data_IF_426236281511
#
_entry.id   IF_426236281511
#
_cell.length_a   1.000
_cell.length_b   1.000
_cell.length_c   1.000
_cell.angle_alpha   90.00
_cell.angle_beta   90.00
_cell.angle_gamma   90.00
#
_symmetry.space_group_name_H-M   'P 1'
#
loop_
_entity.id
_entity.type
_entity.pdbx_description
1 polymer ?
#
# COMPACT_ATOMS: atom_id res chain seq x y z
N UNK A 1 -2.36 57.03 -18.90
CA UNK A 1 -2.14 55.81 -19.72
C UNK A 1 -3.36 55.28 -19.94
N UNK A 2 -3.87 54.90 -20.63
CA UNK A 2 -5.31 54.66 -21.50
C UNK A 2 -5.10 52.41 -20.61
N UNK A 3 -6.47 52.85 -19.96
CA UNK A 3 -7.02 51.24 -19.44
C UNK A 3 -7.76 51.01 -20.14
N UNK A 4 -7.43 49.57 -20.63
CA UNK A 4 -7.75 48.65 -21.31
C UNK A 4 -9.08 47.91 -20.92
N UNK A 5 -10.02 47.82 -20.55
CA UNK A 5 -11.00 46.73 -20.21
C UNK A 5 -11.17 45.77 -21.33
N UNK A 6 -11.00 44.91 -21.40
CA UNK A 6 -11.30 43.53 -22.39
C UNK A 6 -11.89 42.69 -21.61
N UNK A 7 -13.30 42.65 -22.99
CA UNK A 7 -14.29 41.62 -22.22
C UNK A 7 -14.16 40.20 -22.44
N UNK A 8 -15.24 39.91 -21.22
CA UNK A 8 -15.61 38.46 -20.73
C UNK A 8 -16.13 38.12 -21.73
N UNK A 9 -15.02 37.29 -22.21
CA UNK A 9 -16.15 35.55 -23.19
C UNK A 9 -16.92 34.62 -22.72
N UNK A 10 -17.96 34.08 -21.55
CA UNK A 10 -18.05 33.30 -21.17
C UNK A 10 -18.83 32.40 -22.73
N UNK A 11 -17.62 31.21 -22.92
CA UNK A 11 -18.25 29.96 -23.57
C UNK A 11 -19.41 29.04 -22.70
N UNK A 12 -20.47 29.43 -22.56
CA UNK A 12 -21.46 28.49 -22.11
C UNK A 12 -21.05 27.01 -23.25
N UNK A 13 -20.49 26.23 -22.69
CA UNK A 13 -21.10 24.65 -23.35
C UNK A 13 -21.93 23.69 -22.31
N UNK A 14 -23.26 23.96 -23.13
CA UNK A 14 -24.08 23.13 -22.85
C UNK A 14 -24.18 21.75 -22.41
N UNK A 15 -24.75 21.07 -21.27
CA UNK A 15 -24.34 19.63 -20.94
C UNK A 15 -25.60 18.79 -21.48
N UNK A 16 -25.28 17.87 -22.51
CA UNK A 16 -26.43 17.06 -22.47
C UNK A 16 -26.20 15.61 -21.90
N UNK A 17 -27.75 15.92 -20.65
CA UNK A 17 -27.61 14.57 -19.75
C UNK A 17 -28.50 13.74 -20.61
N UNK A 18 -27.65 12.79 -20.37
CA UNK A 18 -27.63 11.41 -20.51
C UNK A 18 -27.69 10.95 -19.74
N UNK A 19 -28.88 10.28 -19.36
CA UNK A 19 -29.70 9.65 -18.62
C UNK A 19 -28.97 8.04 -18.52
N UNK A 20 -28.14 7.70 -17.88
CA UNK A 20 -28.07 6.25 -18.04
C UNK A 20 -28.49 5.13 -16.69
N UNK A 21 -28.81 3.90 -16.90
CA UNK A 21 -30.19 3.43 -16.28
C UNK A 21 -28.90 3.52 -14.51
N UNK A 22 -29.31 3.21 -13.55
CA UNK A 22 -29.02 2.82 -12.70
C UNK A 22 -28.92 1.51 -12.42
N UNK A 23 -27.64 1.37 -12.27
CA UNK A 23 -27.14 -0.25 -11.86
C UNK A 23 -26.79 -0.50 -10.91
N UNK A 24 -27.31 -1.33 -9.77
CA UNK A 24 -27.33 -1.59 -8.50
C UNK A 24 -26.47 -2.27 -8.04
N UNK A 25 -25.52 -1.82 -6.62
CA UNK A 25 -24.43 -2.30 -6.35
C UNK A 25 -24.55 -4.16 -5.76
N UNK A 26 -23.34 -4.71 -6.24
CA UNK A 26 -23.23 -5.80 -6.27
C UNK A 26 -22.22 -5.94 -5.51
N UNK A 27 -22.13 -6.28 -4.10
CA UNK A 27 -21.39 -6.96 -3.39
C UNK A 27 -20.76 -8.00 -3.88
N UNK A 28 -20.01 -8.02 -3.91
CA UNK A 28 -18.51 -9.32 -4.41
C UNK A 28 -17.98 -10.18 -3.51
N UNK A 29 -19.16 -10.81 -2.89
CA UNK A 29 -18.39 -11.58 -1.10
C UNK A 29 -17.82 -12.46 -1.73
N UNK A 30 -16.20 -12.09 -2.04
CA UNK A 30 -14.86 -13.49 -2.33
C UNK A 30 -15.36 -14.29 -1.45
N UNK A 31 -16.34 -15.34 -1.77
CA UNK A 31 -16.13 -16.81 -0.67
C UNK A 31 -14.87 -17.34 -0.85
N UNK A 32 -14.91 -17.38 0.48
CA UNK A 32 -13.72 -18.05 1.54
C UNK A 32 -14.23 -19.74 1.00
N UNK A 33 -13.27 -20.29 0.48
CA UNK A 33 -13.51 -21.87 0.11
C UNK A 33 -14.06 -22.72 0.87
N UNK A 34 -15.02 -23.24 0.58
CA UNK A 34 -15.38 -24.58 1.09
C UNK A 34 -14.78 -25.65 1.83
N UNK A 35 -14.14 -25.95 2.73
CA UNK A 35 -13.31 -26.83 3.35
C UNK A 35 -14.30 -28.21 3.97
N UNK A 36 -15.00 -28.61 2.60
CA UNK A 36 -15.55 -29.71 2.61
C UNK A 36 -14.60 -31.03 2.53
N UNK A 37 -14.88 -31.90 3.79
CA UNK A 37 -14.79 -33.02 4.05
C UNK A 37 -13.31 -33.85 5.08
N UNK A 38 -13.79 -33.67 6.55
CA UNK A 38 -13.37 -35.30 6.80
C UNK A 38 -14.60 -35.77 7.97
N UNK A 39 -14.70 -36.79 8.11
CA UNK A 39 -15.50 -37.61 9.07
C UNK A 39 -14.84 -37.87 10.49
N UNK A 40 -15.00 -38.06 11.43
CA UNK A 40 -14.91 -38.89 12.51
C UNK A 40 -15.53 -38.01 13.79
N UNK A 41 -16.77 -39.53 14.24
CA UNK A 41 -17.21 -39.76 15.06
C UNK A 41 -16.82 -39.15 16.58
N UNK A 42 -17.52 -38.96 17.64
CA UNK A 42 -17.33 -38.67 18.83
C UNK A 42 -16.35 -38.67 19.99
N UNK A 43 -16.15 -37.56 20.90
CA UNK A 43 -15.80 -37.51 21.96
C UNK A 43 -15.66 -35.94 22.48
N UNK A 44 -17.01 -36.10 23.14
CA UNK A 44 -17.95 -34.72 23.60
C UNK A 44 -16.91 -33.75 24.51
N UNK A 45 -15.57 -34.23 25.26
CA UNK A 45 -14.84 -33.72 26.07
C UNK A 45 -13.86 -32.60 25.78
N UNK A 46 -13.73 -33.17 24.74
CA UNK A 46 -12.44 -32.67 23.68
C UNK A 46 -12.96 -31.11 23.27
N UNK A 47 -13.72 -31.27 22.66
CA UNK A 47 -14.64 -30.27 21.96
C UNK A 47 -14.70 -28.94 22.79
N UNK A 48 -14.87 -29.15 23.60
CA UNK A 48 -15.67 -27.77 24.77
C UNK A 48 -14.44 -27.26 25.01
N UNK A 49 -12.89 -28.00 25.18
CA UNK A 49 -11.60 -27.43 25.70
C UNK A 49 -11.07 -27.09 24.41
N UNK A 50 -11.22 -27.31 23.10
CA UNK A 50 -10.68 -27.32 21.58
C UNK A 50 -11.31 -25.89 21.29
N UNK A 51 -12.42 -25.58 21.66
CA UNK A 51 -13.63 -24.35 20.92
C UNK A 51 -13.27 -23.10 22.29
N UNK A 52 -12.87 -23.47 23.45
CA UNK A 52 -12.33 -22.76 24.67
C UNK A 52 -10.81 -22.05 23.80
N UNK A 53 -10.22 -22.89 23.70
CA UNK A 53 -8.66 -22.53 22.97
C UNK A 53 -8.94 -22.31 21.74
N UNK A 54 -9.92 -22.38 20.76
CA UNK A 54 -9.93 -21.70 19.68
C UNK A 54 -10.38 -20.57 19.70
N UNK A 55 -11.50 -20.12 20.68
CA UNK A 55 -11.98 -18.85 21.57
C UNK A 55 -11.03 -18.16 22.25
N UNK A 56 -10.34 -18.34 22.76
CA UNK A 56 -8.83 -17.91 23.15
C UNK A 56 -8.08 -17.51 22.35
N UNK A 57 -8.12 -18.52 21.43
CA UNK A 57 -6.93 -18.09 20.10
C UNK A 57 -7.53 -17.12 19.41
N UNK A 58 -9.18 -17.09 19.20
CA UNK A 58 -10.06 -15.78 18.02
C UNK A 58 -10.10 -14.73 18.94
N UNK A 59 -9.91 -14.70 19.98
CA UNK A 59 -10.52 -13.92 20.90
C UNK A 59 -8.85 -12.38 21.18
N UNK A 60 -7.65 -13.88 21.14
CA UNK A 60 -6.55 -13.06 21.18
C UNK A 60 -5.96 -13.32 19.95
N UNK A 61 -6.90 -13.24 18.77
CA UNK A 61 -6.73 -12.87 16.97
C UNK A 61 -6.93 -11.27 16.83
N UNK A 62 -7.20 -10.43 18.01
CA UNK A 62 -7.46 -9.15 17.47
C UNK A 62 -5.73 -8.40 17.40
N UNK A 63 -5.12 -9.50 17.83
CA UNK A 63 -3.08 -8.83 18.71
C UNK A 63 -2.18 -8.30 17.71
N UNK A 64 -2.26 -9.59 16.70
CA UNK A 64 -0.48 -9.31 16.12
C UNK A 64 -0.43 -8.07 14.81
N UNK A 65 -1.77 -8.51 13.50
CA UNK A 65 -1.79 -7.47 12.80
C UNK A 65 -1.72 -6.14 13.22
N UNK A 66 -2.12 -5.51 14.45
CA UNK A 66 -2.54 -3.97 14.23
C UNK A 66 -0.98 -3.50 15.55
N UNK A 67 -0.07 -4.52 15.49
CA UNK A 67 1.24 -4.06 16.36
C UNK A 67 2.02 -3.15 15.68
N UNK A 68 2.31 -2.41 16.16
CA UNK A 68 3.01 -1.55 15.60
C UNK A 68 4.70 -2.28 16.07
N UNK A 69 5.72 -1.94 14.89
CA UNK A 69 6.70 -2.39 14.26
C UNK A 69 8.06 -1.45 14.06
N UNK A 70 7.19 0.00 13.68
CA UNK A 70 8.10 0.57 13.33
C UNK A 70 7.37 2.49 13.21
N UNK A 71 8.21 3.04 13.36
CA UNK A 71 7.44 4.43 13.70
C UNK A 71 9.08 5.73 13.01
N UNK A 72 8.13 6.34 11.83
CA UNK A 72 9.49 7.73 11.61
C UNK A 72 8.16 8.98 11.44
N UNK A 73 8.88 9.87 11.09
CA UNK A 73 8.48 11.37 10.52
C UNK A 73 8.41 10.84 8.81
N UNK A 74 7.55 11.19 8.12
CA UNK A 74 7.61 11.24 6.81
C UNK A 74 8.28 12.96 5.86
N UNK A 75 8.52 12.90 5.01
CA UNK A 75 9.16 13.84 4.17
C UNK A 75 8.41 15.59 4.85
N UNK A 76 7.49 15.81 5.01
CA UNK A 76 6.67 16.23 5.35
C UNK A 76 6.21 16.80 6.95
N UNK A 77 6.94 15.54 7.69
CA UNK A 77 6.59 15.73 9.48
C UNK A 77 5.61 15.70 9.80
N UNK A 78 5.00 14.38 9.41
CA UNK A 78 3.75 13.38 9.80
C UNK A 78 4.09 12.38 10.43
N UNK A 79 4.16 11.97 11.25
CA UNK A 79 4.30 10.92 11.74
C UNK A 79 3.32 9.29 11.20
N UNK A 80 4.45 8.66 10.54
CA UNK A 80 4.17 7.21 9.52
C UNK A 80 4.01 6.13 11.19
N UNK A 81 3.19 5.32 10.86
CA UNK A 81 3.35 3.97 11.71
C UNK A 81 3.26 2.37 11.06
N UNK A 82 4.14 1.98 11.27
CA UNK A 82 4.40 0.41 10.57
C UNK A 82 3.76 -0.50 11.26
N UNK A 83 2.52 -1.59 10.83
CA UNK A 83 2.36 -2.25 11.59
C UNK A 83 2.52 -4.12 10.59
N UNK A 84 2.76 -4.78 11.62
CA UNK A 84 3.21 -5.78 11.40
C UNK A 84 2.11 -6.60 9.87
N UNK A 85 1.20 -6.77 9.83
CA UNK A 85 0.37 -7.12 8.77
C UNK A 85 1.14 -6.29 7.67
N UNK A 86 0.97 -5.02 7.70
CA UNK A 86 1.94 -4.32 6.58
C UNK A 86 3.10 -4.89 6.04
N UNK A 87 4.31 -4.57 7.29
CA UNK A 87 5.28 -5.43 7.22
C UNK A 87 5.19 -6.55 6.25
N UNK A 88 4.33 -7.72 7.05
CA UNK A 88 4.46 -9.35 6.47
C UNK A 88 3.87 -9.48 4.88
N UNK A 89 2.85 -7.99 4.39
CA UNK A 89 2.46 -8.17 3.21
C UNK A 89 3.70 -7.50 2.26
N UNK A 90 4.51 -6.63 2.67
CA UNK A 90 5.78 -6.08 2.06
C UNK A 90 6.53 -6.68 1.70
N UNK A 91 7.32 -7.53 2.43
CA UNK A 91 8.32 -8.68 2.37
C UNK A 91 7.33 -9.78 1.76
N UNK A 92 6.39 -10.53 1.91
CA UNK A 92 6.16 -11.47 1.52
C UNK A 92 5.59 -11.35 -0.12
N UNK A 93 4.56 -10.22 -0.45
CA UNK A 93 3.59 -10.39 -1.41
C UNK A 93 4.66 -9.53 -1.97
N UNK A 94 5.59 -8.37 -1.96
CA UNK A 94 6.32 -7.40 -2.95
C UNK A 94 7.58 -7.46 -2.77
N UNK A 95 8.00 -8.72 -1.71
CA UNK A 95 9.81 -8.86 -1.91
C UNK A 95 10.54 -7.74 -1.56
N UNK A 96 9.79 -6.75 -0.78
CA UNK A 96 10.61 -5.66 -0.46
C UNK A 96 11.19 -5.30 0.71
N UNK A 97 12.07 -5.28 1.68
CA UNK A 97 12.68 -4.66 2.52
C UNK A 97 11.68 -3.85 3.64
N UNK A 98 11.65 -4.35 4.86
CA UNK A 98 10.77 -3.57 5.95
C UNK A 98 10.97 -2.15 6.24
N UNK A 99 12.61 -1.46 5.28
CA UNK A 99 12.81 -0.53 5.46
C UNK A 99 12.16 0.60 4.50
N UNK A 100 11.93 -0.27 3.53
CA UNK A 100 11.21 -0.04 1.92
C UNK A 100 10.34 1.19 2.01
N UNK A 101 9.12 1.28 2.92
CA UNK A 101 7.90 2.16 3.36
C UNK A 101 8.80 3.20 4.12
N UNK A 102 9.54 3.63 4.80
CA UNK A 102 10.45 4.54 5.58
C UNK A 102 11.18 5.66 4.38
N UNK A 103 12.03 4.56 3.59
CA UNK A 103 12.87 5.23 2.49
C UNK A 103 11.60 6.06 1.48
N UNK A 104 10.85 5.41 1.48
CA UNK A 104 9.69 5.63 0.32
C UNK A 104 9.02 7.01 1.08
N UNK A 105 8.73 6.73 1.89
CA UNK A 105 7.65 8.12 2.67
C UNK A 105 8.68 9.63 2.92
N UNK A 106 9.70 9.13 2.78
CA UNK A 106 11.33 10.03 3.55
C UNK A 106 11.68 10.93 1.97
N UNK A 107 11.73 10.20 1.61
CA UNK A 107 12.25 10.46 -0.06
C UNK A 107 11.57 10.64 -1.34
N UNK A 108 10.13 10.57 -1.52
CA UNK A 108 9.51 10.53 -2.84
C UNK A 108 9.45 12.08 -2.70
N UNK A 109 10.01 12.03 -4.20
CA UNK A 109 9.72 13.48 -4.57
C UNK A 109 8.27 14.13 -5.06
N UNK A 110 7.37 12.88 -5.28
CA UNK A 110 6.07 12.75 -5.37
C UNK A 110 4.93 12.27 -4.62
N UNK A 111 3.91 13.27 -3.98
CA UNK A 111 3.62 13.16 -2.35
C UNK A 111 1.42 13.48 -3.59
N UNK A 112 0.95 12.47 -3.40
CA UNK A 112 -0.65 13.03 -3.44
C UNK A 112 -1.29 13.05 -2.32
N UNK A 113 -1.86 13.15 -2.07
CA UNK A 113 -3.19 13.25 -1.16
C UNK A 113 -4.86 13.08 -1.62
N UNK A 114 -5.63 12.37 -0.39
CA UNK A 114 -6.46 11.78 -0.37
C UNK A 114 -7.53 11.57 0.56
N UNK A 115 -8.62 12.30 -0.08
CA UNK A 115 -9.56 11.91 1.03
C UNK A 115 -9.10 13.00 2.34
N UNK A 116 -9.24 14.53 1.92
CA UNK A 116 -8.63 15.50 3.22
C UNK A 116 -7.29 15.38 3.57
N UNK A 117 -6.55 14.23 3.35
CA UNK A 117 -5.19 13.60 4.24
C UNK A 117 -5.40 12.64 4.52
N UNK A 118 -6.25 11.50 4.49
CA UNK A 118 -6.55 10.21 5.39
C UNK A 118 -5.90 8.90 4.72
N UNK A 119 -5.49 9.65 3.38
CA UNK A 119 -4.34 8.43 2.57
C UNK A 119 -3.88 9.54 1.81
N UNK A 120 -2.41 8.82 1.87
CA UNK A 120 -1.37 9.70 0.92
C UNK A 120 -0.89 8.16 0.26
N UNK A 121 -0.56 8.82 -1.01
CA UNK A 121 0.89 8.21 -1.82
C UNK A 121 1.84 9.02 -1.99
N UNK A 122 3.00 7.90 -1.87
CA UNK A 122 4.63 8.39 -2.20
C UNK A 122 4.88 7.79 -3.14
N UNK A 123 5.83 8.31 -3.98
CA UNK A 123 6.23 7.55 -5.54
C UNK A 123 8.11 8.26 -5.27
N UNK A 124 8.43 7.12 -5.01
CA UNK A 124 10.13 7.00 -5.01
C UNK A 124 10.32 6.61 -6.26
N UNK A 125 10.89 7.42 -7.20
CA UNK A 125 11.59 7.07 -8.40
C UNK A 125 12.42 6.15 -8.56
N UNK A 126 12.95 5.11 -9.42
CA UNK A 126 13.87 3.92 -9.13
C UNK A 126 14.30 4.00 -10.30
N UNK A 127 15.59 4.26 -10.49
CA UNK A 127 16.68 3.70 -11.66
C UNK A 127 16.97 1.99 -11.93
N UNK A 128 16.64 1.79 -13.34
CA UNK A 128 17.15 0.83 -13.64
C UNK A 128 18.59 0.80 -14.33
N UNK A 129 19.69 0.38 -13.63
CA UNK A 129 20.54 0.53 -13.97
C UNK A 129 21.65 -0.87 -14.52
N UNK A 130 21.43 -0.91 -16.00
CA UNK A 130 22.35 -2.01 -15.91
C UNK A 130 23.80 -1.68 -16.97
N UNK A 131 24.76 -2.87 -16.20
CA UNK A 131 26.14 -2.58 -16.45
C UNK A 131 26.82 -3.50 -17.31
N UNK A 132 27.55 -3.20 -18.02
CA UNK A 132 28.22 -4.50 -18.97
C UNK A 132 29.55 -4.05 -19.24
N UNK A 133 30.42 -5.29 -19.43
CA UNK A 133 31.87 -5.04 -19.24
C UNK A 133 32.61 -5.06 -17.83
N UNK A 134 33.77 -5.52 -18.13
CA UNK A 134 34.64 -5.65 -16.94
C UNK A 134 35.77 -5.08 -16.11
N UNK A 135 35.97 -4.03 -14.88
CA UNK A 135 37.14 -3.27 -14.40
C UNK A 135 36.77 -2.06 -15.52
N UNK A 136 38.18 -1.42 -15.77
CA UNK A 136 37.67 0.00 -16.14
C UNK A 136 37.18 0.52 -17.31
N UNK A 137 36.58 -0.98 -18.11
CA UNK A 137 35.75 -0.59 -19.14
C UNK A 137 34.25 -0.73 -19.13
N UNK A 138 33.84 -1.20 -17.80
CA UNK A 138 32.94 -1.00 -17.81
C UNK A 138 31.37 0.14 -17.60
N UNK A 139 30.63 -0.27 -18.54
CA UNK A 139 30.11 0.53 -19.25
C UNK A 139 28.20 0.42 -18.46
N UNK A 140 27.89 1.64 -17.30
CA UNK A 140 27.01 1.88 -17.12
C UNK A 140 25.66 2.60 -17.82
N UNK A 141 24.75 1.95 -18.26
CA UNK A 141 23.48 3.07 -18.78
C UNK A 141 22.23 2.88 -17.80
N UNK A 142 21.40 3.87 -18.05
CA UNK A 142 20.31 3.41 -17.61
C UNK A 142 19.38 3.46 -18.58
N UNK A 143 18.41 2.18 -18.02
CA UNK A 143 17.46 1.30 -18.91
C UNK A 143 16.08 2.19 -19.14
N UNK A 144 15.69 2.77 -17.50
CA UNK A 144 14.42 3.04 -17.27
C UNK A 144 13.88 3.60 -15.73
N UNK A 145 13.08 4.62 -15.44
CA UNK A 145 12.81 4.84 -14.06
C UNK A 145 11.29 4.94 -14.13
N UNK A 146 11.17 3.74 -12.76
CA UNK A 146 9.84 3.59 -12.00
C UNK A 146 9.48 3.79 -10.93
N UNK A 147 8.38 4.14 -10.72
CA UNK A 147 8.48 4.81 -8.81
C UNK A 147 7.55 3.34 -8.13
N UNK A 148 8.52 3.13 -7.16
CA UNK A 148 8.01 2.51 -5.97
C UNK A 148 7.40 2.98 -4.89
N UNK A 149 5.72 2.82 -4.83
CA UNK A 149 4.48 3.69 -4.29
C UNK A 149 4.50 2.95 -2.85
N UNK A 150 4.49 4.20 -2.13
CA UNK A 150 4.23 3.36 -0.37
C UNK A 150 2.73 4.35 -0.57
N UNK A 151 2.24 3.37 0.27
CA UNK A 151 -0.15 4.06 0.74
C UNK A 151 -0.09 3.98 1.89
N UNK A 152 0.02 5.31 2.77
CA UNK A 152 -0.05 5.47 3.97
C UNK A 152 -1.46 6.20 4.52
N UNK A 153 -2.05 5.58 5.44
CA UNK A 153 -3.40 5.80 6.18
C UNK A 153 -3.06 6.51 7.73
N UNK A 154 -3.71 7.72 7.61
CA UNK A 154 -3.51 8.66 8.54
C UNK A 154 -4.70 9.43 9.30
N UNK A 155 -5.88 8.34 9.11
CA UNK A 155 -6.99 8.15 9.75
C UNK A 155 -6.76 7.49 11.06
N UNK A 156 -7.06 8.16 12.07
CA UNK A 156 -6.70 7.45 13.61
C UNK A 156 -7.83 5.94 13.48
N UNK A 157 -7.21 4.69 14.03
CA UNK A 157 -7.58 3.52 13.91
C UNK A 157 -8.40 3.58 15.88
N UNK A 158 -8.50 2.14 16.34
CA UNK A 158 -8.89 1.79 17.37
C UNK A 158 -8.18 2.18 18.65
N UNK A 159 -6.98 2.04 18.67
CA UNK A 159 -5.72 2.59 19.54
C UNK A 159 -5.22 3.82 19.52
N UNK A 160 -6.13 4.62 18.83
CA UNK A 160 -5.76 6.57 18.59
C UNK A 160 -4.62 6.95 17.49
N UNK A 161 -3.75 6.04 17.19
CA UNK A 161 -2.85 5.96 16.68
C UNK A 161 -2.78 6.14 14.82
N UNK A 162 -2.16 6.83 13.98
CA UNK A 162 -2.67 6.57 12.36
C UNK A 162 -2.86 5.07 12.28
N UNK A 163 -3.53 4.67 11.15
CA UNK A 163 -3.82 3.29 10.58
C UNK A 163 -2.11 3.15 10.22
N UNK A 164 -1.62 3.65 9.48
CA UNK A 164 0.37 3.56 9.07
C UNK A 164 -0.01 3.03 7.81
N UNK A 165 1.28 2.70 7.41
CA UNK A 165 1.60 1.73 6.22
C UNK A 165 0.55 0.96 5.57
N UNK A 166 -0.04 0.83 4.56
CA UNK A 166 -1.38 0.00 4.15
C UNK A 166 -0.31 -0.65 3.43
N UNK A 167 0.39 -0.13 2.48
CA UNK A 167 1.23 -1.05 1.04
C UNK A 167 2.78 -0.43 1.16
N UNK A 168 3.94 -1.53 0.82
CA UNK A 168 4.59 -0.50 -0.27
C UNK A 168 5.05 -1.58 -1.56
N UNK A 169 4.94 -1.22 -2.20
CA UNK A 169 4.85 -2.13 -3.61
C UNK A 169 5.30 -1.48 -5.34
N UNK A 170 5.82 -2.12 -6.34
CA UNK A 170 5.98 -1.68 -7.69
C UNK A 170 4.73 -1.32 -8.51
N UNK A 171 4.22 -0.80 -8.60
CA UNK A 171 2.43 -0.47 -9.47
C UNK A 171 2.61 -1.24 -10.66
N UNK A 172 3.68 -0.91 -11.62
CA UNK A 172 4.01 -1.51 -12.90
C UNK A 172 3.86 -3.16 -13.48
N UNK A 173 3.82 -4.11 -11.67
CA UNK A 173 3.93 -5.46 -11.61
C UNK A 173 3.04 -6.48 -10.88
N UNK A 174 2.65 -6.86 -11.54
CA UNK A 174 1.82 -7.79 -10.40
C UNK A 174 2.33 -8.75 -9.46
N UNK A 175 2.27 -8.73 -7.88
CA UNK A 175 3.08 -9.50 -6.92
C UNK A 175 4.29 -8.67 -6.54
N UNK A 176 5.23 -9.40 -7.14
CA UNK A 176 6.50 -9.10 -6.28
C UNK A 176 7.34 -8.23 -7.21
N UNK A 177 8.12 -7.29 -6.75
CA UNK A 177 8.63 -6.32 -7.32
C UNK A 177 10.11 -7.49 -8.07
N UNK A 178 10.96 -6.43 -8.74
CA UNK A 178 11.55 -7.07 -9.70
C UNK A 178 13.05 -6.76 -8.69
N UNK A 179 14.29 -7.96 -8.91
CA UNK A 179 15.42 -7.79 -8.73
C UNK A 179 15.77 -6.95 -8.40
N UNK A 180 16.24 -5.89 -9.22
CA UNK A 180 17.20 -4.85 -9.28
C UNK A 180 15.96 -3.42 -8.73
N UNK A 181 14.63 -3.59 -8.23
CA UNK A 181 14.24 -2.69 -7.31
C UNK A 181 14.44 -3.42 -5.94
N UNK A 182 14.46 -4.41 -5.68
CA UNK A 182 14.29 -5.13 -4.08
C UNK A 182 15.77 -5.40 -3.96
N UNK A 183 16.84 -5.32 -4.89
CA UNK A 183 18.51 -5.40 -4.47
C UNK A 183 19.16 -3.88 -4.36
N UNK A 184 18.18 -2.78 -4.68
CA UNK A 184 18.94 -1.82 -4.90
C UNK A 184 19.00 -0.85 -3.41
N UNK A 185 20.35 0.00 -3.57
CA UNK A 185 20.48 0.87 -2.23
C UNK A 185 19.95 1.54 -1.95
N UNK A 186 18.96 1.93 -2.57
CA UNK A 186 18.32 3.13 -2.26
C UNK A 186 17.16 2.72 -1.46
N UNK A 187 16.83 1.59 -1.11
CA UNK A 187 15.54 0.97 -0.79
C UNK A 187 16.20 0.29 0.93
N UNK A 188 17.64 0.40 1.46
CA UNK A 188 18.08 -0.28 2.52
C UNK A 188 18.34 0.62 3.24
#
# INVERSE_FOLDING_TARGET
>A
MRKRLGIIALVAFGAMMVHAPIAEASSEVTDFGSIEGLPVSEDSLSSELLLRGAKTAFMSGGGDGYRIVGEWDDKNGRRVVMRERARSKIQSKHGLSANAPRVVTQYAPKIETFNGGDRVEYRLPMDHIRCEGWGPTRKCRKLETRDVLAVVGFNKVTDGRPYGVVTTYCPWVEGRCPDWVINSPQLK
#
